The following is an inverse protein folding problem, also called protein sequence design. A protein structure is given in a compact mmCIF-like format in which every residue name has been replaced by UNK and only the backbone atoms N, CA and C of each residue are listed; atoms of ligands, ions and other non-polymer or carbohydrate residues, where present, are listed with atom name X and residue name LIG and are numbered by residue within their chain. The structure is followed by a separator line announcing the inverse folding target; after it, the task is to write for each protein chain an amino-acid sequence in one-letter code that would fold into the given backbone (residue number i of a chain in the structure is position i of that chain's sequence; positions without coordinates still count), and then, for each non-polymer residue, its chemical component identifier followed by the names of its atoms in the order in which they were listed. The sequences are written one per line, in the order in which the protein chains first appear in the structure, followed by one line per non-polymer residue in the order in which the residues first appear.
data_IF_333407858310
#
_entry.id   IF_333407858310
#
_cell.length_a   1.000
_cell.length_b   1.000
_cell.length_c   1.000
_cell.angle_alpha   90.00
_cell.angle_beta   90.00
_cell.angle_gamma   90.00
#
_symmetry.space_group_name_H-M   'P 1'
#
loop_
_entity.id
_entity.type
_entity.pdbx_description
1 polymer ?
#
# COMPACT_ATOMS: atom_id res chain seq x y z
N UNK A 1 -0.90 3.36 14.02
CA UNK A 1 -0.91 3.10 12.20
C UNK A 1 -2.13 2.32 12.22
N UNK A 2 -3.23 2.74 11.27
CA UNK A 2 -4.08 1.49 10.85
C UNK A 2 -3.63 1.10 9.74
N UNK A 3 -3.44 -0.47 9.72
CA UNK A 3 -3.00 -0.88 8.56
C UNK A 3 -4.16 -0.94 7.28
N UNK A 4 -5.27 -1.11 8.01
CA UNK A 4 -6.72 -1.26 7.09
C UNK A 4 -6.62 0.40 5.79
N UNK A 5 -6.38 1.48 6.60
CA UNK A 5 -5.66 2.94 5.72
C UNK A 5 -5.20 2.20 4.68
N UNK A 6 -4.03 2.14 5.24
CA UNK A 6 -2.84 2.04 4.54
C UNK A 6 -2.99 1.00 3.07
N UNK A 7 -3.83 -0.07 3.67
CA UNK A 7 -4.33 -1.23 2.86
C UNK A 7 -5.21 -0.45 1.75
N UNK A 8 -6.39 -0.10 1.98
CA UNK A 8 -6.65 0.82 1.28
C UNK A 8 -6.05 1.94 0.13
N UNK A 9 -5.30 2.01 0.21
CA UNK A 9 -4.42 3.20 -0.05
C UNK A 9 -3.77 2.96 -1.16
N UNK A 10 -3.10 1.19 -0.76
CA UNK A 10 -2.42 0.51 -1.59
C UNK A 10 -3.14 0.04 -3.15
N UNK A 11 -4.23 -0.28 -2.55
CA UNK A 11 -5.32 -0.95 -3.48
C UNK A 11 -5.48 0.51 -4.67
N UNK A 12 -5.82 1.34 -4.37
CA UNK A 12 -6.33 2.57 -4.99
C UNK A 12 -5.39 2.87 -5.89
N UNK A 13 -3.98 2.84 -5.50
CA UNK A 13 -2.69 3.31 -5.77
C UNK A 13 -2.32 2.54 -7.29
N UNK A 14 -2.49 1.09 -6.73
CA UNK A 14 -2.26 -0.05 -7.45
C UNK A 14 -3.14 0.24 -8.42
N UNK A 15 -4.04 0.26 -8.34
CA UNK A 15 -5.35 0.54 -9.54
C UNK A 15 -5.07 1.66 -10.06
N UNK A 16 -4.53 2.59 -9.87
CA UNK A 16 -4.11 3.72 -10.83
C UNK A 16 -2.69 3.75 -11.53
N UNK A 17 -1.85 2.87 -10.93
CA UNK A 17 -0.67 2.41 -11.83
C UNK A 17 -0.77 1.02 -12.88
N UNK A 18 -2.59 0.69 -12.82
CA UNK A 18 -2.57 -0.36 -14.06
C UNK A 18 -3.02 0.60 -14.92
N UNK A 19 -3.66 1.78 -14.97
CA UNK A 19 -3.80 2.83 -15.57
C UNK A 19 -2.98 3.32 -16.38
N UNK A 20 -1.98 4.09 -15.08
CA UNK A 20 -1.09 4.53 -15.80
C UNK A 20 0.32 4.02 -15.30
N UNK A 21 0.96 2.60 -16.07
CA UNK A 21 2.05 2.28 -16.16
C UNK A 21 3.26 2.82 -15.84
N UNK A 22 3.16 3.72 -16.11
CA UNK A 22 4.85 4.54 -16.59
C UNK A 22 4.91 6.14 -15.17
N UNK A 23 3.55 5.91 -14.36
CA UNK A 23 3.47 6.91 -13.55
C UNK A 23 4.98 6.72 -12.40
N UNK A 24 5.84 7.28 -12.35
CA UNK A 24 6.63 7.09 -11.45
C UNK A 24 6.20 7.19 -10.13
N UNK A 25 5.30 8.46 -10.04
CA UNK A 25 5.10 9.07 -8.65
C UNK A 25 3.94 7.99 -8.32
N UNK A 26 3.09 7.78 -9.06
CA UNK A 26 2.34 6.39 -8.43
C UNK A 26 3.19 4.74 -8.40
N UNK A 27 4.12 4.62 -9.12
CA UNK A 27 5.04 3.68 -8.52
C UNK A 27 5.52 3.80 -7.25
N UNK A 28 6.13 5.03 -6.73
CA UNK A 28 7.01 5.23 -5.65
C UNK A 28 5.78 5.22 -4.58
N UNK A 29 4.69 5.64 -4.84
CA UNK A 29 3.65 5.68 -3.66
C UNK A 29 3.05 3.95 -3.52
N UNK A 30 3.14 3.50 -4.46
CA UNK A 30 2.48 1.90 -3.86
C UNK A 30 3.89 1.48 -3.08
N UNK A 31 5.57 1.72 -3.73
CA UNK A 31 6.24 1.22 -2.87
C UNK A 31 6.56 1.91 -1.28
N UNK A 32 5.86 2.95 -1.25
CA UNK A 32 6.32 3.18 -0.12
C UNK A 32 4.85 2.81 1.11
N UNK A 33 3.92 2.37 0.52
CA UNK A 33 2.54 1.81 1.16
C UNK A 33 3.46 0.94 1.62
N UNK A 34 4.10 -0.26 0.38
CA UNK A 34 4.52 -1.68 1.10
C UNK A 34 5.04 -1.49 2.10
N UNK A 35 6.55 -0.60 1.85
CA UNK A 35 7.37 -0.67 3.38
C UNK A 35 6.81 -0.06 4.65
N UNK A 36 5.63 0.56 4.27
CA UNK A 36 5.12 0.76 5.37
C UNK A 36 4.10 -0.39 6.29
N UNK A 37 3.72 -0.99 5.92
CA UNK A 37 2.86 -2.24 5.86
C UNK A 37 3.82 -3.39 6.26
N UNK A 38 4.64 -3.43 5.59
CA UNK A 38 5.78 -4.75 5.65
C UNK A 38 6.56 -4.67 6.99
N UNK A 39 6.87 -2.94 7.67
CA UNK A 39 7.37 -2.84 8.49
C UNK A 39 6.80 -3.09 9.90
N UNK A 40 5.43 -2.36 9.74
CA UNK A 40 3.99 -2.78 10.53
C UNK A 40 3.88 -4.09 10.87
N UNK A 41 3.97 -5.41 9.90
CA UNK A 41 3.71 -7.07 10.06
C UNK A 41 5.12 -6.96 10.82
N UNK A 42 5.86 -6.87 10.37
CA UNK A 42 7.62 -6.93 11.00
C UNK A 42 7.39 -7.19 12.23
N UNK A 43 7.20 -5.72 12.63
CA UNK A 43 6.86 -5.55 14.37
C UNK A 43 5.74 -5.98 14.92
N UNK A 44 5.25 -7.30 14.51
CA UNK A 44 4.20 -7.90 14.86
C UNK A 44 2.36 -6.77 14.90
N UNK A 45 2.46 -6.35 14.33
CA UNK A 45 1.14 -5.48 13.98
C UNK A 45 0.30 -6.65 13.50
N UNK A 46 -1.19 -6.58 13.74
CA UNK A 46 -2.22 -7.25 12.71
C UNK A 46 -1.88 -6.86 11.68
N UNK A 47 -2.36 -7.66 10.72
CA UNK A 47 -2.83 -7.45 9.14
C UNK A 47 -4.11 -7.23 9.44
N UNK A 48 -4.08 -6.28 7.94
CA UNK A 48 -5.23 -5.26 7.83
C UNK A 48 -6.21 -6.57 7.05
N UNK A 49 -7.90 -6.47 7.88
CA UNK A 49 -8.72 -6.90 7.13
C UNK A 49 -9.52 -6.44 5.72
N UNK A 50 -9.36 -7.92 5.00
CA UNK A 50 -9.37 -7.88 3.42
C UNK A 50 -10.65 -8.25 3.13
N UNK A 51 -11.31 -7.80 2.69
CA UNK A 51 -13.00 -7.88 2.15
C UNK A 51 -13.20 -8.55 0.70
#
# INVERSE_FOLDING_TARGET
MDPNAVWKCLCESSNDLQKWPNSADTRAHVVDCLEVLATWLRRGGFAPTLD
#
